data_IF_283124706257
#
_entry.id   IF_283124706257
#
_cell.length_a   1.000
_cell.length_b   1.000
_cell.length_c   1.000
_cell.angle_alpha   90.00
_cell.angle_beta   90.00
_cell.angle_gamma   90.00
#
_symmetry.space_group_name_H-M   'P 1'
#
loop_
_entity.id
_entity.type
_entity.pdbx_description
1 polymer ?
#
# COMPACT_ATOMS: atom_id res chain seq x y z
N UNK A 1 -15.63 16.50 0.63
CA UNK A 1 -14.46 15.99 1.78
C UNK A 1 -13.35 15.94 1.39
N UNK A 2 -12.36 16.29 2.08
CA UNK A 2 -10.97 16.13 2.08
C UNK A 2 -10.06 15.15 2.44
N UNK A 3 -8.94 14.61 2.29
CA UNK A 3 -7.86 13.94 3.07
C UNK A 3 -7.06 15.02 3.76
N UNK A 4 -6.76 15.10 4.56
CA UNK A 4 -5.06 15.79 5.50
C UNK A 4 -4.37 14.90 6.14
N UNK A 5 -2.90 14.70 5.59
CA UNK A 5 -2.25 14.21 5.85
C UNK A 5 -1.59 14.36 7.20
N UNK A 6 -1.12 15.19 8.33
CA UNK A 6 -0.11 15.52 8.97
C UNK A 6 1.02 14.61 9.76
N UNK A 7 2.17 14.82 9.14
CA UNK A 7 3.41 13.84 8.98
C UNK A 7 4.19 14.03 10.24
N UNK A 8 3.68 14.95 10.67
CA UNK A 8 4.64 15.60 11.82
C UNK A 8 3.84 14.71 13.38
N UNK A 9 2.61 14.35 12.93
CA UNK A 9 1.83 13.76 13.90
C UNK A 9 1.21 12.82 13.91
N UNK A 10 1.79 11.86 12.71
CA UNK A 10 1.18 10.66 12.17
C UNK A 10 -0.59 10.36 12.23
N UNK A 11 -0.55 11.09 11.58
CA UNK A 11 -2.54 11.36 11.87
C UNK A 11 -2.51 11.76 10.49
N UNK A 12 -4.06 11.21 9.61
CA UNK A 12 -4.70 11.04 8.58
C UNK A 12 -6.00 11.40 9.46
N UNK A 13 -6.60 12.66 8.71
CA UNK A 13 -7.84 13.37 9.29
C UNK A 13 -8.30 13.28 7.86
N UNK A 14 -9.90 13.29 8.08
CA UNK A 14 -11.24 13.21 7.34
C UNK A 14 -11.90 14.45 7.53
N UNK A 15 -11.87 15.81 6.45
CA UNK A 15 -12.51 16.91 6.51
C UNK A 15 -13.78 17.37 5.50
N UNK A 16 -14.54 17.76 6.09
CA UNK A 16 -15.81 18.05 5.28
C UNK A 16 -16.48 19.25 6.11
N UNK A 17 -16.55 20.02 4.60
CA UNK A 17 -16.31 21.33 5.02
C UNK A 17 -15.18 22.02 5.66
N UNK A 18 -15.95 22.79 6.63
CA UNK A 18 -14.39 23.61 8.07
C UNK A 18 -14.48 22.84 8.88
N UNK A 19 -14.58 21.51 9.10
CA UNK A 19 -14.67 20.54 10.00
C UNK A 19 -14.01 18.96 9.80
N UNK A 20 -12.98 18.86 10.65
CA UNK A 20 -12.48 17.65 10.73
C UNK A 20 -13.32 16.82 11.21
N UNK A 21 -13.80 15.67 10.68
CA UNK A 21 -14.61 14.62 11.33
C UNK A 21 -14.08 13.24 11.86
N UNK A 22 -13.21 12.83 11.18
CA UNK A 22 -12.29 11.55 12.27
C UNK A 22 -11.07 11.68 11.99
N UNK A 23 -10.36 11.23 12.28
CA UNK A 23 -8.47 10.83 12.40
C UNK A 23 -8.34 9.13 12.62
N UNK A 24 -7.25 8.98 11.90
CA UNK A 24 -6.70 7.70 11.95
C UNK A 24 -4.75 7.85 12.04
N UNK A 25 -4.82 7.16 12.64
CA UNK A 25 -3.15 6.60 12.65
C UNK A 25 -2.38 6.39 11.10
N UNK A 26 -1.51 7.03 10.77
CA UNK A 26 -1.03 6.95 9.51
C UNK A 26 0.65 7.47 9.30
N UNK A 27 1.43 6.16 8.66
CA UNK A 27 2.97 6.77 8.96
C UNK A 27 3.37 7.25 7.65
N UNK A 28 3.72 8.50 7.11
CA UNK A 28 4.28 8.74 5.97
C UNK A 28 5.78 8.10 6.60
N UNK A 29 6.67 9.33 5.33
CA UNK A 29 8.16 9.11 5.39
C UNK A 29 8.99 10.37 6.33
N UNK A 30 9.64 10.19 6.59
CA UNK A 30 10.85 11.29 7.71
C UNK A 30 10.66 12.06 7.31
N UNK A 31 11.01 13.56 8.17
CA UNK A 31 10.98 14.31 8.25
C UNK A 31 12.44 15.31 6.88
N UNK A 32 13.26 14.08 6.68
CA UNK A 32 14.12 14.69 5.90
C UNK A 32 14.69 13.64 5.25
N UNK A 33 15.74 13.70 4.22
CA UNK A 33 15.94 12.41 2.84
C UNK A 33 17.03 11.84 3.87
N UNK A 34 16.75 10.36 3.99
CA UNK A 34 17.34 8.81 4.18
C UNK A 34 18.85 8.92 3.50
N UNK A 35 19.59 8.59 3.83
CA UNK A 35 21.43 8.71 3.53
C UNK A 35 21.04 6.91 2.55
N UNK A 36 20.41 5.62 2.64
CA UNK A 36 20.89 4.77 2.18
C UNK A 36 20.41 4.97 0.51
N UNK A 37 21.91 5.37 -0.33
CA UNK A 37 21.98 5.18 -1.78
C UNK A 37 20.73 4.23 -2.44
N UNK A 38 20.72 2.84 -2.03
CA UNK A 38 19.66 2.07 -2.66
C UNK A 38 18.19 2.45 -2.67
N UNK A 39 17.53 2.52 -1.49
CA UNK A 39 16.18 2.79 -1.48
C UNK A 39 16.14 4.20 -0.43
N UNK A 40 16.62 5.38 -0.61
CA UNK A 40 16.87 6.62 0.24
C UNK A 40 15.22 6.62 1.00
N UNK A 41 15.27 6.49 2.24
CA UNK A 41 14.25 7.38 2.93
C UNK A 41 13.50 8.86 2.11
N UNK A 42 12.58 9.15 2.06
CA UNK A 42 12.09 9.95 1.79
C UNK A 42 10.97 11.01 2.65
N UNK A 43 10.70 12.38 2.57
CA UNK A 43 9.98 12.48 3.18
C UNK A 43 8.67 12.56 2.44
N UNK A 44 7.02 11.89 2.89
CA UNK A 44 5.99 12.45 2.32
C UNK A 44 5.63 13.90 1.95
N UNK A 45 5.85 14.27 0.54
CA UNK A 45 6.11 15.43 0.37
C UNK A 45 4.75 16.28 0.59
N UNK A 46 4.75 17.69 1.51
CA UNK A 46 4.04 18.61 1.17
C UNK A 46 3.26 19.22 0.44
N UNK A 47 1.95 19.58 -0.06
CA UNK A 47 1.61 19.78 -0.94
C UNK A 47 0.01 19.11 -1.30
N UNK A 48 -0.91 20.00 -1.86
CA UNK A 48 -2.14 19.35 -2.13
C UNK A 48 -2.28 18.62 -3.80
N UNK A 49 -2.58 17.43 -3.53
CA UNK A 49 -2.94 16.78 -4.18
C UNK A 49 -4.79 16.02 -4.47
N UNK A 50 -4.20 15.48 -5.41
CA UNK A 50 -5.58 14.84 -5.79
C UNK A 50 -5.58 12.90 -6.41
N UNK A 51 -6.52 12.16 -5.80
CA UNK A 51 -6.52 11.02 -5.67
C UNK A 51 -7.28 10.36 -6.79
N UNK A 52 -6.27 9.65 -7.26
CA UNK A 52 -6.52 9.05 -8.81
C UNK A 52 -7.22 7.51 -8.98
N UNK A 53 -6.81 6.82 -8.30
CA UNK A 53 -7.00 5.51 -8.45
C UNK A 53 -6.92 4.60 -6.82
N UNK A 54 -7.40 3.41 -7.22
CA UNK A 54 -7.72 2.83 -5.93
C UNK A 54 -7.69 1.27 -6.50
N UNK A 55 -6.59 0.71 -6.16
CA UNK A 55 -6.71 -0.70 -6.86
C UNK A 55 -5.22 -1.55 -6.46
N UNK A 56 -5.49 -3.10 -6.62
CA UNK A 56 -4.11 -3.88 -6.43
C UNK A 56 -2.85 -2.65 -7.38
N UNK A 57 -1.52 -2.48 -6.90
CA UNK A 57 -0.74 -2.72 -7.33
C UNK A 57 0.76 -3.60 -7.39
N UNK A 58 1.03 -3.58 -8.41
CA UNK A 58 2.32 -4.64 -8.87
C UNK A 58 3.62 -3.98 -9.44
N UNK A 59 4.95 -4.67 -8.83
CA UNK A 59 5.82 -3.59 -9.96
C UNK A 59 7.09 -5.23 -9.81
N UNK A 60 7.56 -4.62 -11.25
CA UNK A 60 8.36 -5.46 -11.29
C UNK A 60 9.60 -5.75 -10.90
N UNK A 61 9.97 -4.40 -10.21
CA UNK A 61 11.26 -4.17 -9.07
C UNK A 61 11.43 -4.67 -8.00
N UNK A 62 10.01 -5.49 -7.40
CA UNK A 62 10.24 -6.32 -6.04
C UNK A 62 9.47 -7.69 -6.12
N UNK A 63 10.24 -8.74 -5.79
CA UNK A 63 9.86 -10.54 -6.14
C UNK A 63 8.69 -10.25 -5.88
N UNK A 64 8.25 -10.03 -4.32
CA UNK A 64 7.15 -10.38 -4.07
C UNK A 64 5.85 -9.35 -4.44
N UNK A 65 6.08 -8.69 -4.75
CA UNK A 65 4.99 -7.53 -5.19
C UNK A 65 4.69 -7.42 -7.49
N UNK A 66 5.34 -8.84 -7.53
CA UNK A 66 5.28 -9.13 -8.93
C UNK A 66 3.57 -9.62 -9.27
N UNK A 67 3.13 -10.07 -8.32
CA UNK A 67 1.81 -10.62 -8.20
C UNK A 67 0.90 -9.82 -7.56
N UNK A 68 -0.54 -9.89 -7.69
CA UNK A 68 -0.98 -9.52 -7.35
C UNK A 68 -1.70 -9.99 -5.75
N UNK A 69 -1.98 -9.01 -4.97
CA UNK A 69 -2.40 -10.40 -4.06
C UNK A 69 -4.03 -10.21 -3.88
N UNK A 70 -4.35 -11.51 -3.48
CA UNK A 70 -5.73 -12.21 -3.73
C UNK A 70 -5.46 -12.72 -4.68
N UNK A 71 -4.05 -12.96 -5.92
CA UNK A 71 -4.06 -14.15 -6.83
C UNK A 71 -3.97 -15.70 -6.23
N UNK A 72 -5.11 -16.09 -6.85
CA UNK A 72 -5.18 -17.61 -6.63
C UNK A 72 -3.72 -18.29 -6.80
N UNK A 73 -3.40 -19.72 -6.01
CA UNK A 73 -2.28 -20.13 -5.69
C UNK A 73 -2.17 -21.63 -5.92
N UNK A 74 -1.36 -22.67 -6.58
CA UNK A 74 -1.65 -23.80 -6.25
C UNK A 74 -0.19 -24.24 -6.24
N UNK A 75 0.03 -25.03 -4.65
CA UNK A 75 0.87 -25.84 -5.06
C UNK A 75 1.29 -27.01 -5.38
N UNK A 76 2.51 -26.67 -5.88
CA UNK A 76 2.82 -28.52 -7.15
C UNK A 76 4.08 -29.37 -5.89
N UNK A 77 3.67 -29.57 -5.15
CA UNK A 77 4.99 -30.10 -4.39
C UNK A 77 6.26 -30.79 -5.12
N UNK A 78 5.56 -31.84 -6.22
CA UNK A 78 5.85 -33.10 -6.61
C UNK A 78 7.09 -32.57 -7.96
N UNK A 79 7.22 -31.00 -7.78
CA UNK A 79 8.21 -30.08 -8.85
C UNK A 79 8.80 -29.06 -8.16
N UNK A 80 8.46 -28.93 -6.90
CA UNK A 80 9.46 -27.98 -5.76
C UNK A 80 8.99 -26.62 -6.38
N UNK A 81 7.83 -26.48 -6.49
CA UNK A 81 7.04 -25.12 -7.16
C UNK A 81 5.65 -24.74 -6.70
N UNK A 82 5.55 -23.51 -6.87
CA UNK A 82 3.73 -22.91 -6.54
C UNK A 82 3.48 -22.26 -7.64
N UNK A 83 1.85 -22.07 -8.52
CA UNK A 83 1.73 -22.08 -9.10
C UNK A 83 0.49 -20.50 -9.09
N UNK A 84 0.46 -19.56 -10.10
CA UNK A 84 -0.49 -18.69 -9.47
C UNK A 84 -1.18 -18.18 -10.59
N UNK A 85 -2.29 -18.08 -10.34
CA UNK A 85 -3.50 -17.72 -11.81
C UNK A 85 -3.36 -16.32 -12.46
N UNK A 86 -3.35 -16.17 -13.91
CA UNK A 86 -3.21 -15.46 -14.64
C UNK A 86 -4.26 -14.85 -14.93
N UNK A 87 -4.70 -13.33 -14.92
CA UNK A 87 -5.78 -13.17 -15.60
C UNK A 87 -6.46 -13.77 -16.91
N UNK A 88 -5.85 -14.31 -17.55
CA UNK A 88 -5.88 -15.46 -18.76
C UNK A 88 -7.12 -16.40 -18.10
N UNK A 89 -6.78 -16.83 -17.18
CA UNK A 89 -7.25 -18.27 -15.65
C UNK A 89 -5.78 -19.44 -16.67
N UNK A 90 -5.31 -19.02 -16.95
CA UNK A 90 -4.11 -20.26 -17.15
C UNK A 90 -2.82 -19.97 -15.32
N UNK A 91 -2.01 -20.84 -15.56
CA UNK A 91 -1.38 -20.96 -14.58
C UNK A 91 0.09 -20.83 -15.16
N UNK A 92 0.92 -20.17 -14.08
CA UNK A 92 2.06 -19.45 -14.56
C UNK A 92 3.17 -19.67 -13.01
N UNK A 93 4.19 -19.87 -13.32
CA UNK A 93 5.84 -20.83 -12.02
C UNK A 93 5.64 -19.46 -11.48
N UNK A 94 5.76 -19.37 -10.30
CA UNK A 94 6.35 -18.33 -9.55
C UNK A 94 7.82 -18.28 -9.33
N UNK A 95 8.33 -19.48 -9.46
CA UNK A 95 9.54 -19.48 -9.41
C UNK A 95 10.47 -18.64 -10.69
N UNK A 96 9.44 -19.46 -11.46
CA UNK A 96 10.14 -18.73 -12.82
C UNK A 96 10.22 -17.47 -13.11
N UNK A 97 8.81 -16.91 -12.60
CA UNK A 97 8.68 -15.41 -12.93
C UNK A 97 9.16 -14.35 -12.08
N UNK A 98 9.40 -14.47 -10.53
CA UNK A 98 9.80 -13.91 -9.57
C UNK A 98 10.87 -14.70 -8.79
N UNK A 99 11.56 -15.80 -9.39
CA UNK A 99 12.37 -15.81 -8.69
C UNK A 99 12.54 -16.90 -7.11
N UNK A 100 11.09 -16.90 -6.90
CA UNK A 100 11.16 -16.93 -5.29
C UNK A 100 10.52 -18.58 -5.07
N UNK A 101 11.36 -19.42 -4.34
CA UNK A 101 11.23 -20.83 -4.44
C UNK A 101 10.11 -21.11 -3.53
N UNK A 102 9.03 -22.35 -3.64
CA UNK A 102 8.78 -22.51 -2.81
C UNK A 102 8.57 -22.90 -1.41
N UNK A 103 9.56 -23.00 -0.83
CA UNK A 103 9.99 -23.15 0.41
C UNK A 103 10.13 -21.90 0.99
N UNK A 104 10.68 -20.24 0.30
CA UNK A 104 10.42 -19.37 0.60
C UNK A 104 9.30 -18.44 1.04
N UNK A 105 8.37 -19.39 -0.04
CA UNK A 105 6.77 -18.72 -0.02
C UNK A 105 5.83 -19.51 1.31
N UNK A 106 6.50 -20.59 2.15
CA UNK A 106 5.78 -21.81 3.01
C UNK A 106 6.60 -20.60 4.21
N UNK A 107 7.72 -20.51 4.04
CA UNK A 107 8.13 -19.96 5.15
C UNK A 107 8.10 -18.62 5.57
N UNK A 108 7.85 -17.71 4.33
CA UNK A 108 6.99 -16.37 4.81
C UNK A 108 5.67 -16.40 5.14
N UNK A 109 4.96 -17.50 4.25
CA UNK A 109 3.44 -17.40 5.03
C UNK A 109 3.85 -17.79 6.70
N UNK A 110 4.45 -18.86 6.87
CA UNK A 110 4.82 -19.61 8.71
C UNK A 110 5.19 -18.07 9.50
N UNK A 111 5.74 -17.23 8.64
CA UNK A 111 6.52 -16.02 9.54
C UNK A 111 5.35 -15.07 9.83
N UNK A 112 4.24 -15.09 8.74
CA UNK A 112 2.92 -13.96 8.62
C UNK A 112 2.03 -14.50 9.53
N UNK A 113 1.81 -15.39 9.30
CA UNK A 113 0.61 -16.52 9.78
C UNK A 113 0.69 -17.82 10.94
N UNK A 114 1.87 -17.77 10.96
CA UNK A 114 1.97 -19.13 11.62
C UNK A 114 2.02 -20.95 11.10
N UNK A 115 1.40 -21.10 9.38
CA UNK A 115 1.34 -21.54 8.84
C UNK A 115 1.92 -22.23 7.92
N UNK A 116 2.80 -23.54 8.42
CA UNK A 116 3.63 -24.22 7.54
C UNK A 116 2.83 -24.67 6.53
N UNK A 117 2.49 -24.29 5.49
CA UNK A 117 2.09 -24.43 3.51
C UNK A 117 2.13 -23.04 2.97
N UNK A 118 1.93 -23.72 1.69
CA UNK A 118 1.75 -22.97 0.63
C UNK A 118 0.20 -22.01 1.05
N UNK A 119 -0.47 -20.75 1.14
CA UNK A 119 -1.63 -20.28 1.02
C UNK A 119 -2.17 -20.72 -0.09
N UNK A 120 -3.72 -20.56 -0.04
CA UNK A 120 -4.57 -20.11 -0.88
C UNK A 120 -4.69 -19.21 -1.92
N UNK A 121 -3.99 -18.23 -2.08
CA UNK A 121 -3.70 -17.13 -2.62
C UNK A 121 -2.78 -15.97 -2.00
N UNK A 122 -2.28 -15.44 -2.79
CA UNK A 122 -0.78 -14.65 -2.45
C UNK A 122 -1.51 -13.56 -1.81
N UNK A 123 -0.37 -13.22 -0.36
CA UNK A 123 -0.89 -12.42 0.28
C UNK A 123 0.74 -11.94 0.67
N UNK A 124 1.33 -11.99 0.01
CA UNK A 124 2.68 -11.06 0.36
C UNK A 124 3.33 -10.13 -0.80
N UNK A 125 2.41 -9.20 -1.15
CA UNK A 125 2.47 -7.88 -2.10
C UNK A 125 2.23 -6.92 -1.26
N UNK A 126 4.12 -6.44 -1.11
CA UNK A 126 4.24 -5.56 0.11
C UNK A 126 3.27 -4.08 -0.10
N UNK A 127 2.59 -3.72 -1.10
CA UNK A 127 1.68 -2.91 -1.18
C UNK A 127 0.37 -3.35 -0.36
N UNK A 128 0.20 -4.53 0.28
CA UNK A 128 -0.95 -5.23 0.60
C UNK A 128 -1.93 -5.44 -0.74
N UNK A 129 -3.22 -5.62 -0.10
CA UNK A 129 -4.22 -5.62 -0.86
C UNK A 129 -4.97 -4.33 -2.23
N UNK A 130 -4.76 -3.22 -1.86
CA UNK A 130 -4.94 -1.86 -2.21
C UNK A 130 -3.42 -0.98 -1.95
N UNK A 131 -3.11 -0.56 -2.90
CA UNK A 131 -2.72 0.74 -2.85
C UNK A 131 -4.03 1.93 -3.90
N UNK A 132 -3.45 3.68 -2.74
CA UNK A 132 -4.29 4.61 -3.36
C UNK A 132 -3.20 5.67 -3.81
N UNK A 133 -3.71 5.46 -5.19
CA UNK A 133 -2.79 6.84 -6.34
C UNK A 133 -3.27 7.82 -6.16
N UNK A 134 -2.12 8.96 -5.99
CA UNK A 134 -2.36 10.42 -6.25
C UNK A 134 -1.55 11.24 -7.41
N UNK A 135 -1.89 11.87 -7.52
CA UNK A 135 -1.03 13.18 -8.25
C UNK A 135 -1.15 14.53 -7.90
N UNK A 136 0.02 15.72 -8.18
CA UNK A 136 -0.57 16.73 -8.55
C UNK A 136 -1.11 16.91 -9.67
N UNK A 137 -2.34 18.05 -8.73
CA UNK A 137 -2.73 18.54 -10.09
C UNK A 137 -2.74 20.25 -10.15
N UNK A 138 -1.78 20.52 -11.62
CA UNK A 138 -0.89 21.54 -12.19
C UNK A 138 -2.21 22.76 -12.45
N UNK A 139 -3.23 21.69 -12.62
CA UNK A 139 -4.18 23.35 -13.57
C UNK A 139 -5.81 23.18 -13.05
N UNK A 140 -6.20 22.53 -12.11
CA UNK A 140 -6.99 22.46 -11.33
C UNK A 140 -8.37 21.61 -12.19
N UNK A 141 -7.65 20.71 -12.94
CA UNK A 141 -9.20 20.23 -13.16
C UNK A 141 -9.51 18.98 -13.24
N UNK A 142 -8.60 17.93 -12.11
CA UNK A 142 -8.72 16.60 -11.46
C UNK A 142 -8.54 15.99 -11.89
N UNK A 143 -7.99 15.79 -13.14
CA UNK A 143 -7.63 15.05 -14.06
C UNK A 143 -6.34 14.81 -14.95
N UNK A 144 -5.77 13.62 -14.14
CA UNK A 144 -4.19 13.43 -14.57
C UNK A 144 -4.31 13.69 -16.05
N UNK A 145 -3.25 14.32 -16.77
CA UNK A 145 -3.19 14.64 -18.16
C UNK A 145 -1.86 14.50 -18.58
N UNK A 146 -1.95 14.88 -19.39
CA UNK A 146 -0.01 14.48 -20.77
C UNK A 146 1.04 15.16 -19.79
N UNK A 147 1.05 15.95 -18.86
CA UNK A 147 1.93 17.24 -18.15
C UNK A 147 1.80 16.73 -16.81
N UNK A 148 1.29 15.72 -15.91
CA UNK A 148 0.90 15.69 -14.73
C UNK A 148 1.64 13.72 -14.85
N UNK A 149 2.30 13.52 -14.14
CA UNK A 149 2.50 12.30 -13.10
C UNK A 149 1.80 11.69 -12.08
N UNK A 150 1.42 10.29 -12.01
CA UNK A 150 1.36 9.86 -10.61
C UNK A 150 2.28 10.17 -9.72
N UNK A 151 2.24 10.26 -8.25
CA UNK A 151 3.07 10.14 -7.39
C UNK A 151 3.52 8.77 -7.11
N UNK A 152 5.24 8.98 -7.15
CA UNK A 152 5.71 7.22 -6.64
C UNK A 152 4.99 6.78 -4.97
N UNK A 153 4.82 8.01 -4.54
CA UNK A 153 4.23 7.38 -2.91
C UNK A 153 2.47 7.37 -3.04
N UNK A 154 2.22 6.91 -2.55
CA UNK A 154 0.53 5.90 -1.94
C UNK A 154 0.73 5.56 -0.64
N UNK A 155 -1.20 5.41 -0.78
CA UNK A 155 -1.44 4.78 0.58
C UNK A 155 -1.44 3.16 0.33
N UNK A 156 -1.24 2.39 1.53
CA UNK A 156 -0.83 1.26 1.36
C UNK A 156 -1.04 0.27 2.64
N UNK A 157 -0.90 -0.77 2.98
CA UNK A 157 -0.60 -1.51 3.81
C UNK A 157 0.15 -2.35 3.68
N UNK A 158 1.12 -2.78 4.81
CA UNK A 158 1.89 -4.10 4.31
C UNK A 158 1.42 -5.57 4.54
N UNK A 159 2.17 -6.23 4.00
CA UNK A 159 1.84 -7.97 4.86
C UNK A 159 1.71 -8.34 6.03
N UNK A 160 2.62 -7.88 6.50
CA UNK A 160 2.83 -7.81 8.34
C UNK A 160 1.22 -7.38 8.46
N UNK A 161 1.06 -6.62 8.58
CA UNK A 161 -0.44 -5.10 8.85
C UNK A 161 -1.67 -6.17 8.73
N UNK A 162 -1.56 -6.70 7.44
CA UNK A 162 -2.66 -7.69 6.61
C UNK A 162 -3.16 -8.61 7.69
N UNK A 163 -1.58 -9.42 7.80
CA UNK A 163 -1.29 -10.69 9.12
C UNK A 163 -2.18 -10.45 10.00
N UNK A 164 -1.67 -9.19 10.86
CA UNK A 164 -1.84 -8.93 12.20
C UNK A 164 -3.26 -9.02 12.29
N UNK A 165 -4.15 -7.98 11.52
CA UNK A 165 -5.19 -7.30 11.42
C UNK A 165 -6.40 -9.22 11.52
N UNK A 166 -5.67 -9.84 10.26
CA UNK A 166 -6.53 -11.23 10.25
C UNK A 166 -6.16 -12.07 11.40
N UNK A 167 -5.48 -12.01 12.26
CA UNK A 167 -5.24 -12.81 13.67
C UNK A 167 -5.43 -12.17 14.94
N UNK A 168 -6.01 -10.97 14.94
CA UNK A 168 -6.73 -10.16 15.84
C UNK A 168 -5.69 -9.80 16.71
N UNK A 169 -4.81 -9.34 16.19
CA UNK A 169 -3.66 -9.07 16.52
C UNK A 169 -3.27 -7.28 16.48
N UNK A 170 -2.66 -6.88 17.79
CA UNK A 170 -2.29 -5.49 17.44
C UNK A 170 -1.47 -4.97 16.50
N UNK A 171 -1.31 -3.77 15.91
CA UNK A 171 -1.22 -3.48 14.40
C UNK A 171 0.01 -2.37 14.94
N UNK A 172 1.02 -2.06 14.53
CA UNK A 172 2.02 -1.03 15.08
C UNK A 172 2.57 -1.01 13.92
N UNK A 173 2.14 0.54 12.93
CA UNK A 173 3.00 1.23 12.04
C UNK A 173 3.98 1.85 12.21
N UNK A 174 5.06 1.50 10.97
CA UNK A 174 6.37 2.09 10.94
C UNK A 174 6.58 2.87 9.88
N UNK A 175 7.34 3.75 9.75
CA UNK A 175 7.88 5.18 8.53
C UNK A 175 8.28 4.01 7.59
N UNK A 176 8.11 5.02 6.53
CA UNK A 176 8.24 4.43 5.35
C UNK A 176 8.79 5.31 4.21
N UNK A 177 9.67 4.87 3.09
CA UNK A 177 10.30 5.69 2.20
C UNK A 177 9.34 6.39 1.53
N UNK A 178 8.48 7.53 2.12
CA UNK A 178 7.61 8.33 1.74
C UNK A 178 6.23 8.17 1.35
N UNK A 179 5.60 6.66 1.25
CA UNK A 179 4.13 6.34 1.30
C UNK A 179 3.26 6.21 2.38
N UNK A 180 2.54 6.39 2.57
CA UNK A 180 1.70 6.46 3.75
C UNK A 180 0.87 5.04 4.54
N UNK A 181 1.44 4.53 5.19
CA UNK A 181 1.12 3.33 5.82
C UNK A 181 -0.37 3.58 6.90
N UNK A 182 -1.36 2.63 6.42
CA UNK A 182 -2.45 3.18 7.00
C UNK A 182 -2.44 1.73 7.63
N UNK A 183 -3.83 1.08 8.87
CA UNK A 183 -4.10 -0.32 9.73
C UNK A 183 -5.46 -0.26 8.39
N UNK A 184 -4.89 -1.41 8.00
CA UNK A 184 -6.31 -2.14 7.03
C UNK A 184 -7.50 -1.82 8.20
N UNK A 185 -7.96 -1.92 9.07
CA UNK A 185 -9.46 -1.35 9.23
C UNK A 185 -9.69 -0.16 9.02
N UNK A 186 -8.99 1.03 9.13
CA UNK A 186 -8.83 2.03 8.49
C UNK A 186 -8.61 2.83 7.44
N UNK A 187 -7.97 1.91 6.99
CA UNK A 187 -8.12 1.98 5.18
C UNK A 187 -9.52 1.51 4.75
N UNK A 188 -9.97 0.40 5.22
CA UNK A 188 -11.20 -0.24 4.37
C UNK A 188 -12.15 0.90 4.87
N UNK A 189 -12.13 1.52 6.33
CA UNK A 189 -13.44 2.50 6.77
C UNK A 189 -13.36 3.99 5.79
N UNK A 190 -11.74 3.86 5.79
CA UNK A 190 -12.14 5.85 4.91
C UNK A 190 -12.60 5.02 3.25
N UNK A 191 -11.73 4.00 2.60
CA UNK A 191 -12.79 3.33 1.28
C UNK A 191 -14.14 3.54 1.45
N UNK A 192 -14.72 2.60 2.43
CA UNK A 192 -16.27 2.13 2.25
C UNK A 192 -16.77 4.07 3.02
N UNK A 193 -16.59 4.83 3.01
CA UNK A 193 -16.81 6.13 3.33
C UNK A 193 -16.73 7.08 2.20
N UNK A 194 -16.01 6.89 1.30
CA UNK A 194 -15.89 7.55 -0.06
C UNK A 194 -14.18 8.49 -0.06
N UNK A 195 -13.80 8.28 1.14
CA UNK A 195 -12.43 8.98 1.12
C UNK A 195 -11.48 8.72 -0.01
N UNK A 196 -11.32 7.92 -0.88
CA UNK A 196 -10.05 7.33 -1.25
C UNK A 196 -11.01 7.25 -2.79
N UNK A 197 -11.67 8.12 -2.93
CA UNK A 197 -12.80 8.00 -4.76
C UNK A 197 -11.77 8.91 -5.23
N UNK A 198 -11.84 8.59 -6.70
CA UNK A 198 -11.08 9.67 -7.40
C UNK A 198 -11.83 10.97 -7.17
N UNK A 199 -10.67 12.12 -7.51
CA UNK A 199 -10.62 13.35 -7.80
C UNK A 199 -11.43 14.12 -6.10
N UNK A 200 -10.80 13.52 -5.04
CA UNK A 200 -10.81 13.63 -3.78
C UNK A 200 -9.76 14.62 -3.38
N UNK A 201 -9.72 15.48 -2.92
CA UNK A 201 -8.62 16.78 -2.86
C UNK A 201 -7.70 15.91 -1.64
N UNK A 202 -6.60 15.58 -1.55
CA UNK A 202 -5.92 15.21 -0.24
C UNK A 202 -4.40 16.57 -0.40
N UNK A 203 -4.64 16.71 0.92
CA UNK A 203 -3.44 17.68 1.40
C UNK A 203 -2.54 17.09 2.02
N UNK A 204 -1.38 16.94 1.82
CA UNK A 204 -0.10 16.49 2.43
C UNK A 204 0.69 17.84 3.90
N UNK A 205 0.24 17.79 5.08
CA UNK A 205 0.84 19.16 5.74
C UNK A 205 2.32 19.33 6.15
N UNK A 206 2.85 20.08 6.37
CA UNK A 206 4.26 20.16 6.32
C UNK A 206 4.18 19.79 7.94
N UNK A 207 5.76 19.21 8.05
CA UNK A 207 6.02 18.17 9.53
C UNK A 207 5.62 18.93 10.93
N UNK A 208 5.87 20.05 10.56
CA UNK A 208 5.37 21.29 11.98
C UNK A 208 4.30 21.81 11.94
N UNK A 209 3.07 21.10 10.84
CA UNK A 209 1.76 21.63 11.19
C UNK A 209 1.20 20.82 12.28
N UNK A 210 0.09 21.18 12.93
CA UNK A 210 -0.98 20.45 13.57
C UNK A 210 -2.32 20.53 13.30
N UNK A 211 -3.51 19.39 13.87
CA UNK A 211 -4.47 19.55 13.19
C UNK A 211 -5.12 20.83 14.42
#
# INVERSE_FOLDING_TARGET
MELHFFPGQNLLAIKKGKVFISTYDAWGGPASMGSDPRMAEEPTWPGTYIIHSTHSYVTPSWPFSKIKWGTALQDKPEINDVYYQLPSKKWASVKKDTGIERKKIIDQYFTLYGKMKVPATWVFNDFGPIAIRWFKDTNGNKILDKKETLSGQMFHTTPDNEAENSLDKPINLVPSHGCIHLKPRDRDTILNSGGFKPKTIFVVHNYNETI
#
